data_IF_566623637686
#
_entry.id   IF_566623637686
#
_cell.length_a   1.000
_cell.length_b   1.000
_cell.length_c   1.000
_cell.angle_alpha   90.00
_cell.angle_beta   90.00
_cell.angle_gamma   90.00
#
_symmetry.space_group_name_H-M   'P 1'
#
loop_
_entity.id
_entity.type
_entity.pdbx_description
1 polymer ?
#
# COMPACT_ATOMS: atom_id res chain seq x y z
N UNK A 1 -6.59 0.91 -11.12
CA UNK A 1 -5.78 -0.52 -12.38
C UNK A 1 -4.98 0.59 -12.95
N UNK A 2 -4.85 1.53 -13.58
CA UNK A 2 -4.29 2.12 -14.19
C UNK A 2 -2.83 2.24 -13.57
N UNK A 3 -2.51 2.54 -12.74
CA UNK A 3 -1.01 2.69 -12.30
C UNK A 3 -0.14 1.08 -12.09
N UNK A 4 -1.29 0.42 -11.65
CA UNK A 4 -0.70 -0.79 -11.53
C UNK A 4 -0.18 -1.48 -13.13
N UNK A 5 -0.77 -1.30 -13.98
CA UNK A 5 -0.97 -1.63 -15.52
C UNK A 5 0.39 -0.39 -15.73
N UNK A 6 0.57 0.32 -15.58
CA UNK A 6 1.52 1.17 -16.51
C UNK A 6 3.16 1.11 -15.76
N UNK A 7 2.59 0.67 -14.30
CA UNK A 7 4.16 0.44 -13.73
C UNK A 7 4.79 -1.15 -13.71
N UNK A 8 4.07 -2.60 -14.25
CA UNK A 8 4.18 -3.92 -14.87
C UNK A 8 4.52 -3.41 -16.21
N UNK A 9 4.29 -2.35 -17.10
CA UNK A 9 4.72 -2.13 -18.32
C UNK A 9 6.11 -1.46 -18.01
N UNK A 10 6.52 -0.27 -17.51
CA UNK A 10 7.86 0.17 -17.03
C UNK A 10 8.85 -0.59 -17.03
N UNK A 11 8.22 -1.67 -15.99
CA UNK A 11 9.00 -2.99 -15.34
C UNK A 11 9.33 -4.15 -16.99
N UNK A 12 9.11 -3.86 -17.96
CA UNK A 12 8.88 -4.80 -18.36
C UNK A 12 8.26 -6.43 -18.39
N UNK A 13 7.60 -6.21 -17.12
CA UNK A 13 7.41 -7.83 -16.32
C UNK A 13 5.89 -7.89 -17.34
N UNK A 14 5.23 -7.23 -18.05
CA UNK A 14 3.61 -7.31 -18.44
C UNK A 14 2.62 -7.73 -17.34
N UNK A 15 2.13 -8.86 -17.88
CA UNK A 15 0.94 -9.05 -16.83
C UNK A 15 1.37 -10.09 -15.95
N UNK A 16 2.60 -10.60 -16.24
CA UNK A 16 3.45 -11.23 -14.73
C UNK A 16 3.67 -10.46 -13.74
N UNK A 17 3.76 -9.24 -14.30
CA UNK A 17 4.17 -8.18 -12.81
C UNK A 17 2.72 -7.71 -12.43
N UNK A 18 1.72 -8.30 -12.60
CA UNK A 18 0.05 -6.88 -11.94
C UNK A 18 0.33 -7.80 -10.29
N UNK A 19 0.41 -8.80 -10.16
CA UNK A 19 0.53 -9.05 -8.81
C UNK A 19 1.63 -9.48 -7.58
N UNK A 20 3.03 -9.42 -8.49
CA UNK A 20 3.87 -8.69 -7.58
C UNK A 20 4.17 -7.39 -7.34
N UNK A 21 3.29 -6.38 -7.67
CA UNK A 21 3.12 -5.04 -7.91
C UNK A 21 1.80 -4.48 -6.95
N UNK A 22 1.13 -5.44 -6.38
CA UNK A 22 0.08 -5.64 -5.50
C UNK A 22 0.69 -5.80 -4.22
N UNK A 23 1.10 -7.24 -4.32
CA UNK A 23 2.02 -7.73 -2.90
C UNK A 23 2.52 -7.01 -2.12
N UNK A 24 3.98 -5.83 -2.88
CA UNK A 24 4.22 -5.08 -2.44
C UNK A 24 3.82 -3.99 -2.11
N UNK A 25 2.56 -3.88 -2.62
CA UNK A 25 1.82 -2.43 -1.98
C UNK A 25 1.21 -2.56 -0.56
N UNK A 26 0.54 -4.15 -0.95
CA UNK A 26 0.27 -3.91 0.30
C UNK A 26 0.63 -4.75 1.66
N UNK A 27 1.97 -5.39 1.57
CA UNK A 27 2.61 -6.49 2.25
C UNK A 27 2.15 -5.58 3.79
N UNK A 28 2.87 -4.75 4.12
CA UNK A 28 2.25 -3.97 5.33
C UNK A 28 1.13 -3.92 6.21
N UNK A 29 0.62 -3.59 4.91
CA UNK A 29 -0.93 -3.33 5.22
C UNK A 29 -1.96 -4.67 5.88
N UNK A 30 -1.20 -5.57 5.08
CA UNK A 30 -1.90 -6.99 5.48
C UNK A 30 -1.61 -7.55 6.84
N UNK A 31 -0.09 -6.89 7.14
CA UNK A 31 0.30 -7.80 8.38
C UNK A 31 -0.61 -7.39 9.57
N UNK A 32 -0.47 -5.34 9.35
CA UNK A 32 -1.22 -4.76 10.33
C UNK A 32 -2.67 -4.66 10.48
N UNK A 33 -3.30 -5.13 9.59
CA UNK A 33 -4.88 -4.71 9.74
C UNK A 33 -5.43 -5.76 10.25
N UNK A 34 -5.27 -6.80 10.71
CA UNK A 34 -5.92 -8.14 11.60
C UNK A 34 -5.51 -7.53 13.13
N UNK A 35 -4.51 -6.65 13.43
CA UNK A 35 -4.48 -6.14 14.64
C UNK A 35 -5.33 -4.74 14.96
N UNK A 36 -5.80 -4.16 14.13
CA UNK A 36 -6.44 -2.67 14.03
C UNK A 36 -8.41 -2.88 13.63
N UNK A 37 -9.10 -3.37 14.45
CA UNK A 37 -10.34 -4.11 14.72
C UNK A 37 -11.27 -3.02 14.10
N UNK A 38 -10.62 -1.36 14.21
CA UNK A 38 -11.52 -0.39 14.02
C UNK A 38 -11.39 0.50 12.79
N UNK A 39 -10.68 0.12 12.14
CA UNK A 39 -10.22 -0.05 10.25
C UNK A 39 -11.32 -0.77 9.29
N UNK A 40 -12.03 0.08 8.99
CA UNK A 40 -13.75 0.12 7.77
C UNK A 40 -12.92 -0.43 6.33
N UNK A 41 -11.78 0.19 5.97
CA UNK A 41 -11.71 0.17 4.51
C UNK A 41 -10.13 0.57 4.24
N UNK A 42 -9.20 0.07 3.63
CA UNK A 42 -7.76 0.68 2.53
C UNK A 42 -8.25 0.68 1.42
N UNK A 43 -7.44 1.95 1.07
CA UNK A 43 -7.62 3.09 -0.11
C UNK A 43 -5.97 2.57 -0.55
N UNK A 44 -6.32 2.70 -1.73
CA UNK A 44 -4.54 2.09 -2.87
C UNK A 44 -5.22 2.72 -3.57
N UNK A 45 -4.16 4.39 -3.79
CA UNK A 45 -4.37 5.27 -4.61
C UNK A 45 -2.80 4.95 -5.74
N UNK A 46 -2.20 6.05 -6.30
CA UNK A 46 -1.24 6.05 -7.55
C UNK A 46 -0.02 6.09 -6.74
N UNK A 47 0.03 6.73 -5.64
CA UNK A 47 0.70 7.47 -4.80
C UNK A 47 1.35 5.84 -4.10
N UNK A 48 0.25 4.95 -3.58
CA UNK A 48 0.94 3.85 -2.81
C UNK A 48 1.28 2.82 -4.00
N UNK A 49 1.07 2.93 -4.76
CA UNK A 49 1.39 1.75 -6.04
C UNK A 49 2.57 2.12 -6.44
N UNK A 50 3.11 3.50 -6.50
CA UNK A 50 4.14 4.17 -7.31
C UNK A 50 5.24 3.87 -6.14
N UNK A 51 5.52 4.11 -5.02
CA UNK A 51 5.77 3.81 -3.88
C UNK A 51 6.42 5.25 -2.90
N UNK A 52 5.43 6.28 -3.43
CA UNK A 52 5.60 7.37 -3.36
C UNK A 52 4.71 7.68 -1.99
N UNK A 53 4.36 6.86 -1.44
CA UNK A 53 3.18 7.01 -0.06
C UNK A 53 2.48 5.43 0.80
N UNK A 54 2.18 4.95 1.17
CA UNK A 54 1.57 4.41 1.64
C UNK A 54 -0.02 3.89 1.29
N UNK A 55 -0.96 3.04 1.43
CA UNK A 55 -2.39 2.75 1.63
C UNK A 55 -2.88 3.29 2.77
N UNK A 56 -3.71 4.03 2.38
CA UNK A 56 -4.99 4.72 3.23
C UNK A 56 -5.88 4.12 4.02
N UNK A 57 -5.76 4.03 5.03
CA UNK A 57 -6.62 3.14 6.18
C UNK A 57 -8.27 4.54 6.31
N UNK A 58 -9.34 4.26 6.57
CA UNK A 58 -10.38 4.46 7.35
C UNK A 58 -11.25 3.82 8.43
N UNK A 59 -11.07 4.48 9.23
CA UNK A 59 -11.75 3.82 10.49
C UNK A 59 -13.08 4.14 10.90
N UNK A 60 -13.88 3.64 11.53
CA UNK A 60 -15.50 3.76 12.15
C UNK A 60 -15.92 4.85 12.23
N UNK A 61 -14.90 5.99 12.85
CA UNK A 61 -14.94 7.41 13.39
C UNK A 61 -14.67 8.49 12.82
N UNK A 62 -14.33 8.24 11.46
CA UNK A 62 -14.48 9.02 10.19
C UNK A 62 -12.93 9.05 9.73
N UNK A 63 -12.60 9.62 8.46
CA UNK A 63 -11.47 9.52 8.11
C UNK A 63 -10.11 10.83 8.39
N UNK A 64 -9.84 9.12 9.18
CA UNK A 64 -8.33 9.56 9.76
C UNK A 64 -6.98 9.35 8.79
N UNK A 65 -6.62 9.90 7.88
CA UNK A 65 -5.25 9.93 6.95
C UNK A 65 -4.20 9.70 7.56
N UNK A 66 -3.82 8.79 8.49
CA UNK A 66 -2.94 8.36 9.29
C UNK A 66 -1.80 7.85 8.20
N UNK A 67 -1.21 8.66 7.44
CA UNK A 67 0.23 8.21 7.00
C UNK A 67 0.63 7.44 7.74
N UNK A 68 1.62 6.49 7.15
CA UNK A 68 2.03 5.09 7.95
C UNK A 68 3.56 5.44 7.97
N UNK A 69 3.67 6.98 9.24
CA UNK A 69 5.05 7.02 8.84
C UNK A 69 5.86 6.10 9.63
N UNK A 70 6.86 5.70 9.01
CA UNK A 70 7.87 4.79 9.53
C UNK A 70 8.58 3.79 10.31
N UNK A 71 8.12 3.07 9.50
CA UNK A 71 9.04 1.69 10.22
C UNK A 71 10.51 1.52 9.70
N UNK A 72 10.40 2.08 8.43
CA UNK A 72 11.68 2.40 7.67
C UNK A 72 12.80 2.95 8.30
N UNK A 73 12.78 3.38 9.26
CA UNK A 73 13.76 4.01 10.28
C UNK A 73 14.39 3.36 11.24
N UNK A 74 14.29 2.09 11.77
CA UNK A 74 15.36 1.09 12.18
C UNK A 74 15.66 0.19 12.30
N UNK A 75 16.08 0.31 11.12
CA UNK A 75 17.33 -0.84 10.29
C UNK A 75 18.72 0.01 9.64
N UNK A 76 19.41 0.98 10.77
CA UNK A 76 20.56 1.08 11.12
C UNK A 76 21.25 1.33 12.07
N UNK A 77 21.48 -0.19 12.54
CA UNK A 77 23.09 0.17 13.27
C UNK A 77 23.15 -1.62 13.50
#
# INVERSE_FOLDING_TARGET
MRAIAATAIRQGTGARGLRAIIERTLQDTMFQLPSMPDVTQVIVDKASVTGAGVPKMVRSGGVDTQEMRSVRGRRAA
#
